data_IF_117733471005
#
_entry.id   IF_117733471005
#
_cell.length_a   1.000
_cell.length_b   1.000
_cell.length_c   1.000
_cell.angle_alpha   90.00
_cell.angle_beta   90.00
_cell.angle_gamma   90.00
#
_symmetry.space_group_name_H-M   'P 1'
#
loop_
_entity.id
_entity.type
_entity.pdbx_description
1 polymer ?
#
# COMPACT_ATOMS: atom_id res chain seq x y z
N UNK A 1 -10.68 26.74 3.42
CA UNK A 1 -11.91 26.14 3.02
C UNK A 1 -11.43 25.46 1.67
N UNK A 2 -10.86 26.12 0.37
CA UNK A 2 -9.82 25.85 -0.44
C UNK A 2 -9.04 24.83 -0.02
N UNK A 3 -8.34 25.48 0.96
CA UNK A 3 -6.24 24.72 1.41
C UNK A 3 -7.09 23.52 1.69
N UNK A 4 -7.92 23.16 2.50
CA UNK A 4 -8.04 21.46 3.17
C UNK A 4 -8.42 20.07 1.65
N UNK A 5 -9.30 20.74 0.58
CA UNK A 5 -9.48 20.09 -0.70
C UNK A 5 -8.01 19.94 -1.32
N UNK A 6 -7.05 21.22 -1.39
CA UNK A 6 -5.88 20.76 -1.99
C UNK A 6 -4.68 19.79 -1.39
N UNK A 7 -4.53 19.73 -0.23
CA UNK A 7 -4.06 19.40 0.85
C UNK A 7 -4.52 17.90 0.93
N UNK A 8 -6.09 17.39 0.75
CA UNK A 8 -6.21 15.86 0.31
C UNK A 8 -5.41 15.56 -1.03
N UNK A 9 -5.98 16.66 -1.86
CA UNK A 9 -5.77 16.17 -3.70
C UNK A 9 -3.92 15.81 -3.57
N UNK A 10 -3.17 16.83 -3.20
CA UNK A 10 -1.67 16.49 -3.26
C UNK A 10 -1.62 15.38 -2.55
N UNK A 11 -1.52 14.91 -1.02
CA UNK A 11 -1.79 14.18 -0.51
C UNK A 11 -1.69 12.39 -1.35
N UNK A 12 -3.32 12.61 -2.04
CA UNK A 12 -3.86 11.59 -2.44
C UNK A 12 -2.72 10.85 -3.87
N UNK A 13 -2.86 12.51 -4.35
CA UNK A 13 -2.18 12.47 -5.76
C UNK A 13 -0.59 11.82 -5.58
N UNK A 14 0.17 12.35 -4.67
CA UNK A 14 1.60 11.68 -4.00
C UNK A 14 1.76 10.36 -4.17
N UNK A 15 0.73 9.72 -3.00
CA UNK A 15 0.18 8.63 -3.18
C UNK A 15 0.48 7.70 -3.91
N UNK A 16 -0.85 8.30 -4.88
CA UNK A 16 -1.07 7.63 -5.75
C UNK A 16 0.40 7.34 -6.65
N UNK A 17 1.32 8.54 -7.08
CA UNK A 17 2.40 8.24 -7.62
C UNK A 17 3.35 7.10 -7.39
N UNK A 18 3.17 7.02 -5.84
CA UNK A 18 4.12 6.28 -5.17
C UNK A 18 3.26 4.46 -5.38
N UNK A 19 1.98 4.60 -5.24
CA UNK A 19 1.31 3.64 -5.29
C UNK A 19 1.66 2.42 -6.86
N UNK A 20 1.47 3.36 -8.18
CA UNK A 20 1.40 2.79 -9.07
C UNK A 20 2.72 2.14 -9.29
N UNK A 21 4.20 2.36 -9.45
CA UNK A 21 5.28 1.73 -9.49
C UNK A 21 5.19 0.43 -8.56
N UNK A 22 5.15 0.68 -7.03
CA UNK A 22 5.42 -0.58 -5.81
C UNK A 22 3.85 -1.43 -5.92
N UNK A 23 2.85 -0.73 -6.57
CA UNK A 23 1.99 -2.00 -6.78
C UNK A 23 1.99 -3.06 -8.31
N UNK A 24 2.96 -2.53 -9.23
CA UNK A 24 3.31 -3.06 -10.20
C UNK A 24 3.74 -4.15 -9.83
N UNK A 25 5.01 -4.26 -9.07
CA UNK A 25 5.50 -4.96 -8.53
C UNK A 25 4.93 -5.85 -7.66
N UNK A 26 4.18 -5.46 -6.51
CA UNK A 26 3.12 -6.02 -5.60
C UNK A 26 1.88 -7.23 -7.02
N UNK A 27 1.47 -6.37 -7.90
CA UNK A 27 0.73 -7.52 -8.94
C UNK A 27 1.91 -8.53 -9.55
N UNK A 28 2.87 -8.25 -10.13
CA UNK A 28 4.05 -9.11 -11.04
C UNK A 28 3.98 -10.23 -9.94
N UNK A 29 4.41 -10.18 -8.76
CA UNK A 29 4.93 -11.02 -7.61
C UNK A 29 3.31 -11.92 -7.20
N UNK A 30 2.44 -11.86 -7.62
CA UNK A 30 1.13 -12.11 -7.07
C UNK A 30 0.79 -11.94 -5.21
N UNK A 31 1.65 -11.00 -5.26
CA UNK A 31 1.49 -10.29 -3.71
C UNK A 31 0.19 -9.58 -3.26
N UNK A 32 -0.70 -9.77 -4.02
CA UNK A 32 -2.16 -9.00 -3.92
C UNK A 32 -2.51 -8.76 -2.46
N UNK A 33 -2.47 -10.14 -1.47
CA UNK A 33 -3.11 -9.85 -0.24
C UNK A 33 -1.88 -9.37 0.74
N UNK A 34 -0.37 -8.72 0.20
CA UNK A 34 0.25 -8.58 0.96
C UNK A 34 0.35 -7.10 1.75
N UNK A 35 -0.58 -6.17 0.99
CA UNK A 35 -1.47 -4.77 1.28
C UNK A 35 -2.32 -5.06 2.46
N UNK A 36 -2.70 -6.25 2.39
CA UNK A 36 -4.22 -6.17 3.16
C UNK A 36 -3.30 -6.80 4.92
N UNK A 37 -2.22 -7.64 4.22
CA UNK A 37 -1.71 -8.60 5.58
C UNK A 37 -1.11 -7.31 6.27
N UNK A 38 -0.66 -5.93 5.98
CA UNK A 38 0.33 -5.30 6.14
C UNK A 38 -0.55 -4.45 7.00
N UNK A 39 -1.90 -3.98 6.38
CA UNK A 39 -3.08 -3.28 6.91
C UNK A 39 -3.37 -3.67 8.61
N UNK A 40 -3.52 -5.31 8.29
CA UNK A 40 -3.79 -5.88 10.05
C UNK A 40 -2.92 -5.61 10.82
N UNK A 41 -1.20 -5.74 9.92
CA UNK A 41 -0.34 -5.61 11.24
C UNK A 41 -0.06 -4.52 11.76
N UNK A 42 -0.68 -3.56 10.77
CA UNK A 42 -0.21 -1.84 11.33
C UNK A 42 -1.67 -1.80 12.18
N UNK A 43 -2.72 -2.23 12.27
CA UNK A 43 -3.82 -2.16 13.09
C UNK A 43 -3.05 -2.68 14.03
N UNK A 44 -2.62 -4.01 14.48
CA UNK A 44 -1.97 -4.83 16.13
C UNK A 44 -0.84 -3.57 16.13
N UNK A 45 0.20 -3.01 15.50
CA UNK A 45 1.11 -1.81 15.75
C UNK A 45 -0.08 -0.49 16.36
N UNK A 46 -0.64 -0.56 15.83
CA UNK A 46 -1.31 0.69 16.74
C UNK A 46 -1.98 0.77 17.93
N UNK A 47 -2.53 -1.00 18.39
CA UNK A 47 -2.87 -1.08 19.80
C UNK A 47 -1.81 -1.26 20.15
N UNK A 48 -0.98 -2.02 19.99
CA UNK A 48 0.61 -2.29 20.76
C UNK A 48 1.13 -0.80 21.42
N UNK A 49 1.09 0.19 20.16
CA UNK A 49 1.46 1.79 20.59
C UNK A 49 0.80 2.45 21.57
N UNK A 50 -0.54 2.58 21.34
CA UNK A 50 -1.41 2.61 22.68
C UNK A 50 -1.10 2.21 23.95
N UNK A 51 -1.07 0.36 23.74
CA UNK A 51 -0.77 -0.75 24.71
C UNK A 51 0.22 0.30 25.98
N UNK A 52 1.39 0.51 25.24
CA UNK A 52 3.02 0.86 25.40
C UNK A 52 3.33 2.10 25.97
N UNK A 53 2.36 2.91 25.11
CA UNK A 53 2.53 4.45 25.58
C UNK A 53 3.54 5.32 24.62
N UNK A 54 3.58 4.22 23.25
CA UNK A 54 4.55 5.13 22.31
C UNK A 54 3.72 5.56 21.11
N UNK A 55 4.34 6.32 20.44
CA UNK A 55 4.37 6.60 19.27
C UNK A 55 3.68 6.00 18.25
N UNK A 56 2.32 6.07 17.57
CA UNK A 56 1.40 4.52 16.80
C UNK A 56 2.44 4.68 15.58
N UNK A 57 3.25 5.98 15.14
CA UNK A 57 3.81 5.68 13.54
C UNK A 57 4.71 4.37 14.28
N UNK A 58 5.75 4.77 15.28
CA UNK A 58 6.69 3.74 15.42
C UNK A 58 6.27 2.22 15.41
N UNK A 59 5.28 2.16 16.05
CA UNK A 59 5.22 1.08 16.41
C UNK A 59 4.44 0.20 15.48
N UNK A 60 3.36 1.03 14.23
CA UNK A 60 2.90 0.37 13.16
C UNK A 60 4.75 -0.14 11.89
N UNK A 61 4.84 0.81 11.92
CA UNK A 61 6.53 0.86 10.97
C UNK A 61 7.22 -0.53 11.64
N UNK A 62 7.22 -0.84 12.44
CA UNK A 62 8.38 -1.73 13.41
C UNK A 62 7.10 -3.45 13.27
N UNK A 63 6.49 -3.00 13.24
CA UNK A 63 5.21 -4.07 13.72
C UNK A 63 5.11 -4.58 11.81
N UNK A 64 5.12 -3.81 10.69
CA UNK A 64 5.34 -3.99 9.47
C UNK A 64 6.60 -4.33 9.11
N UNK A 65 7.79 -3.76 9.42
CA UNK A 65 8.94 -4.61 9.58
C UNK A 65 8.79 -6.02 9.72
N UNK A 66 8.58 -6.42 11.05
CA UNK A 66 8.18 -7.77 11.20
C UNK A 66 8.26 -8.70 11.14
N UNK A 67 6.67 -8.02 10.56
CA UNK A 67 5.75 -9.20 9.55
C UNK A 67 6.25 -9.25 8.47
N UNK A 68 7.27 -8.38 7.66
CA UNK A 68 7.67 -8.70 6.04
C UNK A 68 9.11 -9.55 6.68
N UNK A 69 9.56 -9.38 7.82
CA UNK A 69 10.71 -9.96 7.62
C UNK A 69 10.12 -11.80 8.24
N UNK A 70 9.59 -11.96 9.28
CA UNK A 70 8.48 -13.02 9.54
C UNK A 70 7.86 -13.65 8.28
N UNK A 71 7.65 -12.88 7.54
CA UNK A 71 7.11 -13.75 6.01
C UNK A 71 8.17 -14.01 5.26
N UNK A 72 9.07 -13.39 4.82
CA UNK A 72 10.43 -13.94 4.20
C UNK A 72 10.83 -14.71 4.80
N UNK A 73 11.19 -14.78 6.00
CA UNK A 73 11.76 -16.42 6.57
C UNK A 73 10.70 -17.43 5.97
N UNK A 74 9.36 -17.00 6.63
CA UNK A 74 8.67 -18.49 6.78
C UNK A 74 8.28 -18.51 5.05
N UNK A 75 8.31 -17.86 4.21
CA UNK A 75 8.32 -18.28 2.48
C UNK A 75 9.44 -19.34 2.23
N UNK A 76 10.83 -19.16 3.20
CA UNK A 76 12.25 -19.62 3.03
C UNK A 76 12.09 -21.16 3.30
N UNK A 77 10.99 -21.39 4.53
CA UNK A 77 11.44 -22.40 5.22
C UNK A 77 10.00 -23.24 4.98
N UNK A 78 8.70 -23.15 4.70
CA UNK A 78 7.47 -23.91 4.38
C UNK A 78 7.18 -23.68 2.92
N UNK A 79 6.94 -24.99 2.51
CA UNK A 79 6.19 -25.01 1.00
C UNK A 79 5.18 -25.36 0.72
N UNK A 80 4.59 -24.01 1.43
CA UNK A 80 3.50 -23.24 1.79
C UNK A 80 3.40 -22.26 0.20
N UNK A 81 1.73 -22.35 -0.25
CA UNK A 81 1.76 -21.29 -1.51
C UNK A 81 1.87 -19.38 -0.02
N UNK A 82 2.59 -18.90 -1.38
CA UNK A 82 2.53 -17.37 -0.38
C UNK A 82 1.24 -16.65 -0.24
N UNK A 83 -0.11 -17.01 -0.73
CA UNK A 83 -1.34 -16.52 -0.46
C UNK A 83 -1.85 -17.34 0.63
N UNK A 84 -1.47 -18.31 1.20
CA UNK A 84 -1.61 -18.77 1.96
C UNK A 84 -1.53 -18.28 3.67
N UNK A 85 0.20 -17.57 3.33
CA UNK A 85 0.66 -17.24 4.00
C UNK A 85 0.67 -16.47 4.64
N UNK A 86 0.15 -15.43 3.76
CA UNK A 86 -0.68 -14.07 3.73
C UNK A 86 -1.76 -14.03 4.50
N UNK A 87 -2.67 -14.96 3.83
CA UNK A 87 -3.96 -14.90 4.89
C UNK A 87 -3.98 -15.31 5.88
N UNK A 88 -3.27 -16.15 6.34
CA UNK A 88 -2.58 -16.30 8.19
C UNK A 88 -2.63 -15.46 8.66
N UNK A 89 -1.71 -14.79 8.16
CA UNK A 89 -0.57 -14.09 9.00
C UNK A 89 -1.60 -12.61 9.01
N UNK A 90 -2.42 -12.01 7.75
CA UNK A 90 -3.38 -10.98 8.29
C UNK A 90 -4.34 -11.69 9.28
N UNK A 91 -4.75 -12.52 9.49
CA UNK A 91 -5.90 -12.77 10.31
C UNK A 91 -5.33 -13.02 11.58
N UNK A 92 -4.27 -13.58 11.91
CA UNK A 92 -3.92 -13.59 13.56
C UNK A 92 -2.93 -12.56 13.57
N UNK A 93 -2.55 -11.43 12.84
CA UNK A 93 -2.28 -9.96 13.12
C UNK A 93 -3.56 -9.19 13.69
N UNK A 94 -4.47 -9.70 12.67
CA UNK A 94 -5.93 -8.59 12.74
C UNK A 94 -6.78 -9.37 14.43
N UNK A 95 -6.48 -10.61 14.54
CA UNK A 95 -7.10 -10.86 16.10
C UNK A 95 -6.17 -10.79 17.31
N UNK A 96 -5.10 -10.86 17.11
CA UNK A 96 -4.03 -10.53 18.30
C UNK A 96 -4.08 -8.96 18.13
N UNK A 97 -4.45 -8.11 17.70
CA UNK A 97 -4.39 -6.28 17.50
C UNK A 97 -6.25 -6.50 18.49
N UNK A 98 -6.78 -7.62 18.29
CA UNK A 98 -8.16 -7.20 18.52
C UNK A 98 -8.53 -8.04 20.22
N UNK A 99 -7.08 -8.72 20.51
CA UNK A 99 -7.18 -9.32 21.52
C UNK A 99 -6.09 -8.21 22.67
N UNK A 100 -5.62 -7.83 21.91
CA UNK A 100 -4.50 -6.58 22.81
C UNK A 100 -5.69 -5.54 22.87
N UNK A 101 -6.13 -5.25 22.36
CA UNK A 101 -7.71 -3.64 22.01
C UNK A 101 -8.68 -4.10 23.56
N UNK A 102 -8.44 -5.47 23.89
CA UNK A 102 -9.65 -6.23 24.95
C UNK A 102 -9.07 -5.99 26.20
N UNK A 103 -7.85 -5.61 26.15
CA UNK A 103 -7.38 -5.43 27.86
C UNK A 103 -7.56 -3.86 28.15
N UNK A 104 -7.45 -3.05 27.14
CA UNK A 104 -7.50 -1.34 27.55
C UNK A 104 -9.11 -0.96 27.73
N UNK A 105 -9.70 -0.96 28.32
CA UNK A 105 -10.76 -0.68 28.72
C UNK A 105 -11.27 0.82 28.90
N UNK A 106 -10.45 1.81 29.18
CA UNK A 106 -10.66 3.68 28.35
C UNK A 106 -9.95 3.72 27.27
N UNK A 107 -10.01 2.84 26.36
CA UNK A 107 -9.50 3.73 25.11
C UNK A 107 -10.52 3.10 23.88
N UNK A 108 -11.48 3.82 23.84
CA UNK A 108 -12.43 3.70 22.80
C UNK A 108 -11.14 4.12 21.15
N UNK A 109 -11.02 3.21 20.42
CA UNK A 109 -10.34 3.20 19.12
C UNK A 109 -11.59 3.48 18.10
N UNK A 110 -11.45 4.24 17.21
CA UNK A 110 -12.35 4.55 15.99
C UNK A 110 -11.73 3.46 15.08
N UNK A 111 -12.10 2.28 14.99
CA UNK A 111 -11.43 1.45 13.67
C UNK A 111 -11.79 2.00 12.31
N UNK A 112 -13.01 2.74 12.47
CA UNK A 112 -13.55 3.31 11.06
C UNK A 112 -12.56 4.30 10.58
N UNK A 113 -12.04 5.40 11.98
CA UNK A 113 -11.00 6.68 11.31
C UNK A 113 -9.87 5.84 10.99
N UNK A 114 -8.79 5.08 11.37
CA UNK A 114 -7.92 3.72 10.99
C UNK A 114 -8.40 3.28 9.53
N UNK A 115 -9.37 2.44 8.89
CA UNK A 115 -9.93 2.08 8.03
C UNK A 115 -10.03 2.81 6.76
N UNK A 116 -10.49 4.13 7.06
CA UNK A 116 -10.87 5.42 5.86
C UNK A 116 -10.12 6.68 5.77
N UNK A 117 -9.23 6.64 6.91
CA UNK A 117 -8.48 7.79 7.51
C UNK A 117 -9.63 8.86 7.49
N UNK A 118 -8.72 10.48 7.82
CA UNK A 118 -9.57 11.26 7.38
C UNK A 118 -8.82 12.16 5.91
N UNK A 119 -8.87 12.18 5.37
CA UNK A 119 -7.78 12.89 3.79
C UNK A 119 -8.43 14.26 3.76
N UNK A 120 -9.61 14.68 4.56
CA UNK A 120 -10.23 16.23 4.31
C UNK A 120 -9.14 16.93 5.88
N UNK A 121 -8.80 16.25 6.68
CA UNK A 121 -8.11 16.79 7.67
C UNK A 121 -6.80 16.57 7.51
N UNK A 122 -6.26 16.56 6.26
CA UNK A 122 -4.74 16.74 6.60
C UNK A 122 -4.13 18.14 6.79
N UNK A 123 -3.44 18.08 7.70
CA UNK A 123 -2.80 19.05 8.28
C UNK A 123 -0.96 19.41 7.21
N UNK A 124 -0.49 20.14 6.57
CA UNK A 124 0.26 20.83 6.03
C UNK A 124 1.52 20.10 6.46
N UNK A 125 2.04 19.50 7.67
CA UNK A 125 2.75 18.99 8.55
C UNK A 125 2.92 17.19 7.91
N UNK A 126 1.54 17.00 8.05
CA UNK A 126 1.09 15.58 7.70
C UNK A 126 1.75 15.12 5.84
N UNK A 127 1.21 16.31 5.35
CA UNK A 127 1.22 16.30 3.90
C UNK A 127 3.53 16.85 3.78
N UNK A 128 3.37 17.43 4.25
CA UNK A 128 5.34 17.28 3.89
C UNK A 128 6.14 15.90 4.53
N UNK A 129 5.39 15.43 5.65
CA UNK A 129 5.77 13.63 5.87
C UNK A 129 5.11 12.62 4.65
N UNK A 130 3.80 13.14 4.24
CA UNK A 130 3.76 12.27 2.87
C UNK A 130 4.77 12.17 1.89
N UNK A 131 4.74 13.48 1.59
CA UNK A 131 5.67 13.80 0.55
C UNK A 131 7.00 13.62 0.10
N UNK A 132 7.97 13.36 1.78
CA UNK A 132 8.66 13.32 1.62
C UNK A 132 9.35 11.95 2.07
N UNK A 133 8.17 10.94 2.94
CA UNK A 133 8.46 9.57 2.59
C UNK A 133 8.16 8.96 1.30
N UNK A 134 7.18 9.35 0.26
CA UNK A 134 7.08 9.26 -0.84
C UNK A 134 7.76 9.07 -1.84
N UNK A 135 8.77 10.46 -1.90
CA UNK A 135 10.08 10.92 -2.48
C UNK A 135 11.32 9.97 -2.29
N UNK A 136 11.53 9.92 -0.79
CA UNK A 136 12.53 8.68 -0.24
C UNK A 136 12.09 7.11 -1.14
N UNK A 137 11.14 6.96 -0.94
CA UNK A 137 10.73 5.72 -1.48
C UNK A 137 10.86 5.53 -2.84
N UNK A 138 10.37 6.61 -3.41
CA UNK A 138 10.50 6.50 -5.27
C UNK A 138 12.05 6.41 -5.28
N UNK A 139 12.74 7.53 -4.79
CA UNK A 139 14.24 7.40 -5.06
C UNK A 139 14.94 5.65 -4.81
N UNK A 140 14.57 5.20 -3.79
CA UNK A 140 15.16 3.86 -3.59
C UNK A 140 14.60 3.14 -4.33
N UNK A 141 13.73 3.10 -4.46
CA UNK A 141 12.67 2.10 -5.92
C UNK A 141 13.35 2.88 -7.31
N UNK A 142 13.34 3.93 -7.26
CA UNK A 142 14.27 4.06 -8.68
C UNK A 142 15.67 3.24 -8.69
N UNK A 143 16.31 3.56 -7.44
CA UNK A 143 17.84 2.77 -7.35
C UNK A 143 17.72 1.06 -7.33
N UNK A 144 16.67 0.64 -6.92
CA UNK A 144 16.68 -0.62 -6.82
C UNK A 144 15.47 -1.43 -7.89
N UNK A 145 15.51 -0.85 -8.88
CA UNK A 145 14.63 -0.72 -10.12
C UNK A 145 14.95 -1.82 -10.91
N UNK A 146 16.21 -1.82 -11.50
CA UNK A 146 17.10 -2.83 -12.16
C UNK A 146 17.19 -4.17 -11.20
N UNK A 147 17.42 -4.81 -10.11
CA UNK A 147 17.60 -5.85 -9.38
C UNK A 147 15.95 -6.14 -8.88
N UNK A 148 15.12 -5.23 -8.58
CA UNK A 148 13.65 -5.76 -8.66
C UNK A 148 13.03 -6.54 -9.55
N UNK A 149 13.41 -5.57 -10.92
CA UNK A 149 12.53 -6.29 -12.30
C UNK A 149 13.71 -7.81 -12.60
N UNK A 150 14.92 -7.86 -12.18
CA UNK A 150 15.95 -9.14 -12.51
C UNK A 150 15.15 -10.07 -11.68
N UNK A 151 14.89 -10.22 -10.27
CA UNK A 151 14.27 -11.07 -9.43
C UNK A 151 12.55 -11.58 -9.57
N UNK A 152 11.89 -10.11 -10.71
CA UNK A 152 10.68 -10.61 -11.17
C UNK A 152 10.36 -11.18 -12.66
N UNK A 153 11.42 -11.10 -12.65
CA UNK A 153 11.59 -11.65 -14.62
C UNK A 153 12.06 -13.15 -13.65
N UNK A 154 12.95 -13.75 -13.42
CA UNK A 154 13.75 -14.74 -13.20
C UNK A 154 14.67 -15.06 -12.47
N UNK A 155 13.95 -15.34 -10.85
CA UNK A 155 14.75 -15.84 -9.57
C UNK A 155 15.47 -16.50 -9.64
N UNK A 156 15.40 -17.61 -10.45
CA UNK A 156 16.68 -18.54 -10.53
C UNK A 156 17.92 -17.73 -11.01
N UNK A 157 18.12 -17.32 -12.34
CA UNK A 157 19.21 -16.70 -12.72
C UNK A 157 19.46 -15.54 -11.94
N UNK A 158 18.76 -14.79 -11.46
CA UNK A 158 19.03 -13.70 -10.58
C UNK A 158 19.94 -14.29 -9.72
N UNK A 159 19.78 -15.17 -9.17
CA UNK A 159 20.94 -15.95 -8.18
C UNK A 159 21.50 -16.87 -8.14
N UNK A 160 22.01 -16.65 -10.07
CA UNK A 160 23.13 -17.50 -10.46
C UNK A 160 24.03 -16.29 -10.77
N UNK A 161 23.51 -15.15 -10.94
CA UNK A 161 23.78 -13.93 -11.21
C UNK A 161 24.43 -13.38 -9.80
N UNK A 162 24.80 -14.09 -8.65
CA UNK A 162 24.60 -13.30 -7.83
C UNK A 162 24.13 -12.64 -6.77
N UNK A 163 23.25 -12.16 -7.37
CA UNK A 163 22.12 -11.25 -6.72
C UNK A 163 21.24 -11.66 -5.41
N UNK A 164 21.37 -10.84 -4.55
CA UNK A 164 20.71 -11.27 -2.82
C UNK A 164 19.17 -11.34 -3.05
N UNK A 165 18.51 -11.96 -3.80
CA UNK A 165 17.09 -12.02 -3.75
C UNK A 165 16.29 -12.11 -2.41
N UNK A 166 16.79 -12.48 -1.65
CA UNK A 166 16.09 -12.63 -0.21
C UNK A 166 16.48 -10.86 -0.01
N UNK A 167 17.16 -10.56 0.30
CA UNK A 167 17.47 -9.03 0.81
C UNK A 167 16.65 -8.33 -0.29
N UNK A 168 16.61 -8.30 -1.73
CA UNK A 168 16.16 -7.49 -2.58
C UNK A 168 14.77 -7.58 -2.64
N UNK A 169 13.88 -8.37 -2.13
CA UNK A 169 13.06 -9.00 -1.57
C UNK A 169 11.97 -8.61 -0.40
N UNK A 170 13.12 -8.59 0.58
CA UNK A 170 12.77 -7.72 1.84
C UNK A 170 13.09 -6.08 1.68
N UNK A 171 13.44 -5.38 0.76
CA UNK A 171 13.79 -4.37 0.41
C UNK A 171 12.23 -3.70 -0.03
N UNK A 172 11.73 -4.73 -1.10
CA UNK A 172 10.25 -3.99 -1.70
C UNK A 172 9.64 -4.30 -0.25
N UNK A 173 9.36 -5.40 -0.02
CA UNK A 173 8.20 -5.35 1.57
C UNK A 173 8.49 -4.43 2.53
N UNK A 174 9.59 -3.52 2.94
CA UNK A 174 10.16 -2.48 3.67
C UNK A 174 9.52 -1.27 2.55
N UNK A 175 9.70 -1.05 1.77
CA UNK A 175 9.43 0.12 0.89
C UNK A 175 7.88 -0.05 0.65
N UNK A 176 6.74 -1.24 0.63
CA UNK A 176 5.78 -1.33 1.00
C UNK A 176 5.32 -0.80 1.96
N UNK A 177 5.81 -1.17 3.13
CA UNK A 177 5.73 -1.17 4.51
C UNK A 177 5.81 0.16 4.94
N UNK A 178 6.62 1.66 4.70
CA UNK A 178 7.18 2.53 5.22
C UNK A 178 6.36 3.40 4.37
N UNK A 179 5.71 2.79 2.90
CA UNK A 179 4.92 3.52 2.34
C UNK A 179 2.75 3.46 3.07
N UNK A 180 3.09 1.99 3.68
CA UNK A 180 1.29 1.98 4.19
C UNK A 180 1.63 2.41 5.76
N UNK A 181 2.47 2.54 6.40
CA UNK A 181 2.82 3.57 7.64
C UNK A 181 2.47 4.75 7.07
N UNK A 182 3.03 5.56 6.75
CA UNK A 182 3.14 6.56 6.14
C UNK A 182 2.01 7.69 6.27
N UNK A 183 0.64 6.41 5.18
CA UNK A 183 -0.20 7.10 4.12
C UNK A 183 -1.66 6.03 5.53
N UNK A 184 -1.21 5.11 6.12
CA UNK A 184 -2.12 5.18 7.32
C UNK A 184 -3.02 5.98 8.31
N UNK A 185 -1.96 6.99 8.37
CA UNK A 185 -2.38 7.95 9.62
C UNK A 185 -3.12 8.89 9.10
N UNK A 186 -3.21 9.07 7.70
CA UNK A 186 -3.80 10.20 6.89
C UNK A 186 -4.56 9.87 6.27
N UNK A 187 -4.65 8.71 5.35
CA UNK A 187 -5.47 8.87 4.03
C UNK A 187 -6.26 6.86 4.18
N UNK A 188 -5.78 6.35 5.67
CA UNK A 188 -6.68 5.35 5.36
C UNK A 188 -5.98 4.32 4.87
N UNK A 189 -5.88 3.28 5.55
CA UNK A 189 -5.44 1.57 5.78
C UNK A 189 -6.22 0.94 4.29
N UNK A 190 -7.32 1.20 3.82
CA UNK A 190 -7.90 0.53 2.81
C UNK A 190 -7.80 1.56 1.45
N UNK A 191 -7.58 3.00 1.51
CA UNK A 191 -7.12 3.36 0.24
C UNK A 191 -6.03 3.34 0.07
N UNK A 192 -4.94 2.74 0.54
CA UNK A 192 -3.42 2.43 0.38
C UNK A 192 -3.44 0.98 -0.76
N UNK A 193 -4.31 0.63 0.22
CA UNK A 193 -3.87 -0.90 -0.28
C UNK A 193 -4.44 -0.80 -1.77
N UNK A 194 -5.82 -0.51 -1.59
CA UNK A 194 -6.67 -0.18 -3.12
C UNK A 194 -6.19 0.20 -4.25
N UNK A 195 -5.18 1.50 -4.14
CA UNK A 195 -4.20 2.14 -5.01
C UNK A 195 -2.89 1.57 -5.33
N UNK A 196 -2.57 0.97 -4.50
CA UNK A 196 -1.88 -0.42 -4.81
C UNK A 196 -1.71 -1.13 -5.35
N UNK A 197 -2.94 -2.09 -5.74
CA UNK A 197 -3.71 -2.82 -6.34
C UNK A 197 -4.16 -2.56 -7.29
N UNK A 198 -5.40 -1.93 -7.23
CA UNK A 198 -6.28 -1.93 -8.55
C UNK A 198 -5.73 -0.91 -9.41
N UNK A 199 -5.34 0.37 -9.67
CA UNK A 199 -4.94 0.65 -10.72
C UNK A 199 -4.00 0.04 -11.28
N UNK A 200 -2.81 -0.34 -10.67
CA UNK A 200 -1.68 -1.59 -11.33
C UNK A 200 -2.28 -2.80 -11.81
N UNK A 201 -3.30 -3.47 -11.41
CA UNK A 201 -4.03 -4.17 -12.46
C UNK A 201 -4.79 -3.94 -13.29
N UNK A 202 -4.90 -2.52 -13.54
CA UNK A 202 -5.93 -2.35 -14.82
C UNK A 202 -5.24 -1.38 -15.94
N UNK A 203 -3.41 -1.07 -15.25
CA UNK A 203 -2.88 -0.88 -16.24
C UNK A 203 -2.06 -2.28 -16.50
N UNK A 204 -1.76 -2.77 -15.96
CA UNK A 204 -1.45 -4.69 -16.42
C UNK A 204 -1.52 -5.25 -18.01
N UNK A 205 -2.63 -4.82 -17.99
CA UNK A 205 -3.69 -5.61 -19.27
C UNK A 205 -3.25 -4.52 -20.62
N UNK A 206 -2.48 -3.51 -20.43
CA UNK A 206 -2.66 -2.74 -21.58
C UNK A 206 -0.72 -2.56 -21.50
N UNK A 207 -0.32 -2.56 -20.57
CA UNK A 207 1.24 -2.43 -20.67
C UNK A 207 2.12 -3.67 -21.24
N UNK A 208 3.27 -3.00 -21.89
CA UNK A 208 4.40 -4.10 -22.86
C UNK A 208 5.64 -4.04 -21.84
N UNK A 209 5.78 -2.88 -21.13
CA UNK A 209 7.31 -2.89 -20.12
C UNK A 209 6.86 -2.31 -19.05
N UNK A 210 7.66 -3.00 -17.88
CA UNK A 210 7.61 -2.76 -16.46
C UNK A 210 7.40 -0.89 -16.65
N UNK A 211 8.49 -0.30 -16.88
CA UNK A 211 8.27 1.08 -16.96
C UNK A 211 6.66 1.80 -17.56
N UNK A 212 6.38 0.91 -18.93
CA UNK A 212 5.03 1.50 -18.80
C UNK A 212 3.54 0.74 -17.69
N UNK A 213 3.99 -0.24 -17.37
CA UNK A 213 2.98 -0.45 -16.38
C UNK A 213 3.03 0.47 -15.13
N UNK A 214 4.15 1.17 -14.64
CA UNK A 214 4.26 1.38 -13.53
C UNK A 214 3.77 2.98 -13.58
N UNK A 215 4.17 3.71 -15.02
CA UNK A 215 3.36 4.86 -15.30
C UNK A 215 2.02 4.94 -15.30
N UNK A 216 1.36 3.61 -16.37
CA UNK A 216 0.02 3.68 -16.46
C UNK A 216 -0.57 3.43 -14.80
N UNK A 217 0.06 3.11 -14.30
CA UNK A 217 -1.07 2.27 -12.91
C UNK A 217 -0.95 3.65 -11.46
N UNK A 218 0.27 5.28 -12.34
CA UNK A 218 0.39 5.57 -11.05
C UNK A 218 -0.75 6.95 -11.76
N UNK A 219 -0.82 6.85 -12.88
CA UNK A 219 -1.60 7.76 -14.18
C UNK A 219 -3.21 7.35 -13.79
N UNK A 220 -3.36 6.35 -13.72
CA UNK A 220 -5.13 5.43 -13.17
C UNK A 220 -5.36 5.98 -11.86
N UNK A 221 -4.10 5.61 -11.08
CA UNK A 221 -4.40 6.08 -9.14
C UNK A 221 -4.56 7.33 -9.78
N UNK A 222 -3.90 8.68 -10.07
CA UNK A 222 -4.13 9.70 -10.39
C UNK A 222 -5.48 10.17 -10.60
N UNK A 223 -5.97 9.72 -11.81
CA UNK A 223 -7.63 9.82 -12.24
C UNK A 223 -8.12 9.05 -11.03
N UNK A 224 -7.92 8.01 -10.37
CA UNK A 224 -8.85 7.76 -9.51
C UNK A 224 -8.99 8.35 -7.96
N UNK A 225 -7.79 9.21 -7.64
CA UNK A 225 -8.38 10.26 -6.55
C UNK A 225 -8.78 11.38 -7.26
N UNK A 226 -8.58 11.92 -8.67
CA UNK A 226 -9.63 13.02 -8.80
C UNK A 226 -10.84 13.17 -8.81
N UNK A 227 -11.11 11.95 -9.54
CA UNK A 227 -12.83 11.54 -9.61
C UNK A 227 -13.29 11.15 -8.15
N UNK A 228 -12.57 10.62 -7.35
CA UNK A 228 -13.25 9.97 -6.37
C UNK A 228 -13.62 11.01 -5.40
N UNK A 229 -12.11 12.19 -4.86
CA UNK A 229 -12.34 13.53 -4.52
C UNK A 229 -13.60 14.56 -5.17
N UNK A 230 -13.76 14.51 -6.31
CA UNK A 230 -14.19 15.10 -7.10
C UNK A 230 -15.92 14.84 -6.45
N UNK A 231 -16.21 13.37 -6.77
CA UNK A 231 -17.56 12.70 -6.38
C UNK A 231 -18.01 12.62 -4.48
N UNK A 232 -16.31 12.51 -3.97
CA UNK A 232 -16.79 13.22 -2.65
C UNK A 232 -17.19 14.45 -1.93
N UNK A 233 -16.79 15.41 -2.84
CA UNK A 233 -17.33 16.97 -2.99
C UNK A 233 -18.21 17.41 -3.35
N UNK A 234 -18.76 16.41 -4.74
CA UNK A 234 -20.51 16.78 -4.81
C UNK A 234 -21.62 15.92 -4.30
N UNK A 235 -21.45 15.03 -3.70
CA UNK A 235 -22.22 13.98 -2.89
C UNK A 235 -22.11 13.57 -1.37
N UNK A 236 -21.14 13.88 -0.93
CA UNK A 236 -20.42 14.48 0.35
C UNK A 236 -20.75 13.19 1.13
N UNK A 237 -19.92 12.14 0.15
CA UNK A 237 -19.61 11.12 0.14
C UNK A 237 -18.02 11.04 1.41
N UNK A 238 -17.61 10.02 2.33
CA UNK A 238 -16.30 9.97 2.59
C UNK A 238 -14.90 9.61 1.42
N UNK A 239 -14.33 10.29 1.50
CA UNK A 239 -12.93 10.83 0.21
C UNK A 239 -12.32 9.24 0.22
N UNK A 240 -12.13 8.30 0.86
CA UNK A 240 -10.97 7.06 0.86
C UNK A 240 -11.91 6.27 -0.31
N UNK A 241 -13.41 5.85 0.92
CA UNK A 241 -14.26 5.00 0.12
C UNK A 241 -14.14 5.67 -1.90
N UNK A 242 -14.75 6.66 -2.00
CA UNK A 242 -14.86 7.19 -3.23
C UNK A 242 -13.81 7.32 -4.10
N UNK A 243 -12.74 6.97 -3.78
CA UNK A 243 -11.50 6.93 -4.62
C UNK A 243 -11.08 5.56 -5.16
N UNK A 244 -11.08 4.61 -4.35
CA UNK A 244 -11.82 3.20 -4.35
C UNK A 244 -12.50 2.99 -5.25
N UNK A 245 -13.94 3.29 -4.53
CA UNK A 245 -15.03 2.77 -6.32
C UNK A 245 -14.99 3.62 -7.33
N UNK A 246 -14.22 4.68 -7.21
CA UNK A 246 -13.31 5.30 -8.86
C UNK A 246 -12.35 5.01 -9.68
N UNK A 247 -11.14 4.12 -8.51
CA UNK A 247 -10.32 3.32 -8.99
C UNK A 247 -11.32 1.64 -9.58
N UNK A 248 -12.05 1.36 -8.88
CA UNK A 248 -12.56 0.21 -9.43
C UNK A 248 -13.27 0.35 -10.81
N UNK A 249 -14.07 1.05 -10.83
CA UNK A 249 -14.77 2.15 -11.87
C UNK A 249 -13.71 2.35 -13.03
N UNK A 250 -12.75 2.18 -12.97
CA UNK A 250 -11.13 2.73 -14.39
C UNK A 250 -11.26 1.33 -14.18
N UNK A 251 -10.41 0.44 -14.13
CA UNK A 251 -9.88 -0.76 -13.97
C UNK A 251 -11.35 -2.01 -14.81
N UNK A 252 -12.81 -1.61 -14.36
CA UNK A 252 -13.62 -2.13 -15.26
C UNK A 252 -13.64 -1.33 -16.61
N UNK A 253 -13.65 -0.33 -16.72
CA UNK A 253 -13.56 0.53 -17.84
C UNK A 253 -12.35 -0.50 -18.48
N UNK A 254 -10.89 -0.44 -18.15
CA UNK A 254 -10.24 -0.91 -18.51
C UNK A 254 -10.25 -2.35 -19.45
N UNK A 255 -10.98 -3.30 -18.61
CA UNK A 255 -11.69 -4.31 -19.32
C UNK A 255 -12.59 -4.14 -20.81
N UNK A 256 -13.54 -3.11 -20.66
CA UNK A 256 -14.04 -2.90 -21.77
C UNK A 256 -13.50 -2.57 -23.36
N UNK A 257 -12.55 -2.06 -22.96
CA UNK A 257 -11.59 -1.47 -23.94
C UNK A 257 -10.73 -2.50 -24.47
N UNK A 258 -10.98 -3.12 -26.13
CA UNK A 258 -10.19 -3.99 -26.63
C UNK A 258 -8.58 -4.38 -26.04
N UNK A 259 -8.06 -5.68 -25.45
CA UNK A 259 -6.61 -5.88 -25.23
C UNK A 259 -6.10 -5.58 -26.49
N UNK A 260 -5.53 -4.45 -26.71
CA UNK A 260 -4.01 -4.16 -27.22
C UNK A 260 -3.45 -5.37 -27.70
N UNK A 261 -3.66 -6.07 -28.79
CA UNK A 261 -2.70 -7.53 -29.14
C UNK A 261 -1.20 -7.13 -30.00
N UNK A 262 -0.53 -7.71 -28.83
CA UNK A 262 0.59 -7.96 -29.32
C UNK A 262 0.86 -9.38 -30.03
#
# INVERSE_FOLDING_TARGET
MPDFLLNALLAGLTLALVAGPLGSFVVWRRMAYFGDTLSHAALLGVALGLMLDVSPALTVTVGCVLLAVLLVTLQQRQPLASDTLLGILAHSTLSLGLVALSFMHDVRIDLMSYLFGDLLAVSPTDLAWIIGGSALVLALLAWLWRPLLAITVHEELARVEGLPVAAIRLALMLLIAVVIAVAMKIVGVLLITSLLIIPAAAAQRHARTPEQMAVGASLLGLLAVCCGLALSWYQDTPAGPSIVVSAAALFLASFALPKRSG
#
